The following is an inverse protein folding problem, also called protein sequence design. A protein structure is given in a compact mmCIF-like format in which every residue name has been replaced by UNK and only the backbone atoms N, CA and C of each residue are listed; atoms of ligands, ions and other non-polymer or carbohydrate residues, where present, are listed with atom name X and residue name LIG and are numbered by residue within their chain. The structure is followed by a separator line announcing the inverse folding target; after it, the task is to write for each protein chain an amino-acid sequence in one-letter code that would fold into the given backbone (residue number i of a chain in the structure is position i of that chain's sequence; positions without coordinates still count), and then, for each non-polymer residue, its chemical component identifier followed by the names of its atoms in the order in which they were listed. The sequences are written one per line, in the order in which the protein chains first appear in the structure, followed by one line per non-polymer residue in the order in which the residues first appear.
data_IF_431676423356
#
_entry.id   IF_431676423356
#
_cell.length_a   1.000
_cell.length_b   1.000
_cell.length_c   1.000
_cell.angle_alpha   90.00
_cell.angle_beta   90.00
_cell.angle_gamma   90.00
#
_symmetry.space_group_name_H-M   'P 1'
#
loop_
_entity.id
_entity.type
_entity.pdbx_description
1 polymer ?
#
# COMPACT_ATOMS: atom_id res chain seq x y z
N UNK A 1 -4.72 -1.96 18.67
CA UNK A 1 -4.85 -0.79 17.87
C UNK A 1 -3.67 -1.53 16.82
N UNK A 2 -4.20 -0.95 15.73
CA UNK A 2 -4.05 -1.32 14.31
C UNK A 2 -3.09 -0.22 13.75
N UNK A 3 -2.13 -1.60 13.67
CA UNK A 3 -0.42 -0.51 13.06
C UNK A 3 -0.56 0.04 11.55
N UNK A 4 -1.41 -0.15 10.93
CA UNK A 4 -1.74 0.41 9.29
C UNK A 4 -2.15 2.14 9.20
N UNK A 5 -1.82 2.49 10.25
CA UNK A 5 -1.84 4.33 9.86
C UNK A 5 -0.29 4.62 10.49
N UNK A 6 0.36 4.10 10.18
CA UNK A 6 1.66 5.23 10.17
C UNK A 6 2.41 5.42 8.84
N UNK A 7 1.75 6.03 7.97
CA UNK A 7 1.54 6.79 6.45
C UNK A 7 0.52 7.27 6.02
N UNK A 8 -0.28 7.52 6.64
CA UNK A 8 -1.41 8.39 6.18
C UNK A 8 -0.61 9.98 7.06
N UNK A 9 0.35 10.61 6.01
CA UNK A 9 1.03 11.69 6.23
C UNK A 9 0.00 13.07 6.49
N UNK A 10 -0.04 13.86 7.46
CA UNK A 10 -1.41 14.62 8.04
C UNK A 10 -1.36 15.59 6.81
N UNK A 11 -2.49 15.66 6.12
CA UNK A 11 -3.23 16.67 5.40
C UNK A 11 -2.56 17.99 5.14
N UNK A 12 -1.41 18.59 4.86
CA UNK A 12 -0.88 19.82 4.96
C UNK A 12 -1.55 20.42 4.05
N UNK A 13 -1.51 21.80 3.76
CA UNK A 13 -1.77 22.33 2.71
C UNK A 13 -1.06 23.49 2.67
N UNK A 14 0.07 23.69 1.53
CA UNK A 14 1.12 24.34 0.76
C UNK A 14 1.12 25.64 0.92
N UNK A 15 1.99 26.47 1.82
CA UNK A 15 1.63 27.67 1.68
C UNK A 15 2.40 28.44 0.38
N UNK A 16 2.49 29.89 0.22
CA UNK A 16 2.80 30.79 -1.11
C UNK A 16 4.02 30.05 -1.19
N UNK A 17 4.36 29.79 -2.04
CA UNK A 17 6.30 29.26 -2.47
C UNK A 17 6.10 28.19 -2.27
N UNK A 18 5.67 27.31 -1.27
CA UNK A 18 6.01 25.82 -1.65
C UNK A 18 5.42 25.01 -2.40
N UNK A 19 6.13 23.90 -3.02
CA UNK A 19 5.54 22.99 -3.87
C UNK A 19 4.39 22.33 -3.09
N UNK A 20 3.29 22.71 -4.63
CA UNK A 20 1.95 22.06 -3.87
C UNK A 20 2.19 20.66 -4.65
N UNK A 21 3.58 20.11 -5.33
CA UNK A 21 3.16 18.88 -5.96
C UNK A 21 4.02 17.50 -4.42
N UNK A 22 3.23 16.91 -3.74
CA UNK A 22 3.55 16.27 -2.51
C UNK A 22 5.06 15.46 -3.26
N UNK A 23 5.86 15.13 -2.25
CA UNK A 23 7.37 14.81 -2.62
C UNK A 23 7.09 13.48 -2.80
N UNK A 24 7.45 12.61 -3.95
CA UNK A 24 7.50 11.26 -3.29
C UNK A 24 8.26 10.32 -2.47
N UNK A 25 7.82 9.00 -1.85
CA UNK A 25 8.71 8.69 -0.41
C UNK A 25 9.83 7.92 -1.05
N UNK A 26 11.10 7.60 -0.67
CA UNK A 26 12.42 6.70 -1.19
C UNK A 26 12.18 5.88 -1.74
N UNK A 27 11.41 4.27 -1.41
CA UNK A 27 10.26 3.58 -1.88
C UNK A 27 9.59 3.31 -2.86
N UNK A 28 9.19 4.36 -2.94
CA UNK A 28 8.23 4.79 -4.12
C UNK A 28 8.79 4.80 -5.64
N UNK A 29 10.23 4.74 -5.68
CA UNK A 29 10.96 4.29 -6.73
C UNK A 29 11.34 3.10 -7.00
N UNK A 30 11.07 2.36 -5.76
CA UNK A 30 12.07 1.30 -5.52
C UNK A 30 11.22 0.02 -6.20
N UNK A 31 11.89 -1.04 -6.94
CA UNK A 31 11.34 -1.94 -7.64
C UNK A 31 11.06 -3.13 -5.83
N UNK A 32 9.16 -3.31 -6.38
CA UNK A 32 8.87 -4.17 -5.14
C UNK A 32 9.85 -5.56 -4.79
N UNK A 33 9.53 -5.83 -3.61
CA UNK A 33 10.57 -6.77 -3.39
C UNK A 33 10.57 -8.37 -3.60
N UNK A 34 10.85 -9.10 -4.19
CA UNK A 34 11.09 -10.46 -5.04
C UNK A 34 9.79 -11.50 -4.53
N UNK A 35 9.78 -11.31 -3.19
CA UNK A 35 8.98 -12.13 -2.19
C UNK A 35 7.45 -11.31 -2.31
N UNK A 36 7.40 -10.45 -2.69
CA UNK A 36 6.13 -9.93 -2.56
C UNK A 36 5.35 -9.90 -3.86
N UNK A 37 6.57 -9.76 -4.95
CA UNK A 37 5.91 -10.13 -6.58
C UNK A 37 5.36 -11.48 -6.30
N UNK A 38 6.13 -12.76 -5.43
CA UNK A 38 5.91 -14.11 -5.54
C UNK A 38 4.36 -14.30 -5.04
N UNK A 39 3.80 -13.02 -3.81
CA UNK A 39 2.93 -12.79 -2.95
C UNK A 39 1.46 -12.76 -3.97
N UNK A 40 1.75 -11.86 -4.24
CA UNK A 40 0.96 -11.03 -5.94
C UNK A 40 0.43 -12.32 -7.10
N UNK A 41 1.62 -13.19 -7.28
CA UNK A 41 1.13 -14.11 -8.16
C UNK A 41 0.53 -15.10 -7.81
N UNK A 42 0.93 -15.76 -5.81
CA UNK A 42 -0.04 -16.78 -5.52
C UNK A 42 -1.62 -16.07 -5.31
N UNK A 43 -1.90 -15.18 -4.91
CA UNK A 43 -3.20 -14.13 -4.88
C UNK A 43 -3.56 -13.85 -6.20
N UNK A 44 -3.43 -13.95 -7.53
CA UNK A 44 -3.43 -13.90 -8.58
C UNK A 44 -4.84 -14.20 -9.25
N UNK A 45 -5.61 -15.59 -8.27
CA UNK A 45 -6.49 -16.60 -8.41
C UNK A 45 -7.51 -15.63 -7.67
N UNK A 46 -8.63 -15.32 -7.73
CA UNK A 46 -9.93 -15.26 -6.85
C UNK A 46 -10.13 -16.65 -6.12
N UNK A 47 -10.18 -16.80 -4.91
CA UNK A 47 -10.72 -17.58 -4.08
C UNK A 47 -12.05 -18.08 -5.10
N UNK A 48 -12.62 -19.10 -5.35
CA UNK A 48 -13.77 -19.52 -5.70
C UNK A 48 -14.41 -20.33 -4.95
N UNK A 49 -13.47 -21.05 -3.73
CA UNK A 49 -14.53 -21.32 -3.02
C UNK A 49 -15.53 -21.35 -1.58
N UNK A 50 -16.11 -21.84 -1.48
CA UNK A 50 -17.19 -21.53 -0.18
C UNK A 50 -17.27 -21.55 1.16
N UNK A 51 -16.62 -20.74 1.75
CA UNK A 51 -15.99 -20.44 3.14
C UNK A 51 -16.76 -20.24 4.10
N UNK A 52 -18.31 -20.63 3.38
CA UNK A 52 -19.67 -19.60 4.35
C UNK A 52 -19.30 -20.98 5.86
N UNK A 53 -18.90 -22.39 5.81
CA UNK A 53 -19.57 -23.21 6.56
C UNK A 53 -17.98 -23.43 7.29
N UNK A 54 -18.20 -23.73 8.38
CA UNK A 54 -17.18 -24.16 9.36
C UNK A 54 -16.83 -25.45 9.20
N UNK A 55 -15.74 -26.05 8.99
CA UNK A 55 -15.62 -27.66 9.36
C UNK A 55 -15.78 -28.07 10.21
#
# INVERSE_FOLDING_TARGET
MSPYDEHAAPHHVPAPGESSIPELEVDETVAPRPEEELADLMRAQPDVEDHTRPE
#
